data_IF_683351171160
#
_entry.id   IF_683351171160
#
_cell.length_a   1.000
_cell.length_b   1.000
_cell.length_c   1.000
_cell.angle_alpha   90.00
_cell.angle_beta   90.00
_cell.angle_gamma   90.00
#
_symmetry.space_group_name_H-M   'P 1'
#
loop_
_entity.id
_entity.type
_entity.pdbx_description
1 polymer ?
#
# COMPACT_ATOMS: atom_id res chain seq x y z
N UNK A 1 30.20 -13.92 -28.49
CA UNK A 1 30.33 -15.55 -29.26
C UNK A 1 29.25 -16.46 -28.10
N UNK A 2 28.26 -16.63 -28.41
CA UNK A 2 26.69 -17.00 -27.74
C UNK A 2 27.36 -18.37 -27.12
N UNK A 3 27.24 -18.60 -25.62
CA UNK A 3 27.31 -19.34 -24.92
C UNK A 3 25.84 -20.46 -25.12
N UNK A 4 26.25 -21.87 -25.31
CA UNK A 4 24.99 -22.56 -26.17
C UNK A 4 24.38 -23.58 -24.48
N UNK A 5 23.07 -22.96 -24.57
CA UNK A 5 22.25 -23.70 -23.81
C UNK A 5 21.30 -24.38 -24.02
N UNK A 6 20.95 -25.88 -23.27
CA UNK A 6 19.77 -26.63 -23.15
C UNK A 6 19.79 -26.82 -22.01
N UNK A 7 18.22 -26.13 -22.01
CA UNK A 7 17.84 -26.24 -20.57
C UNK A 7 15.91 -26.31 -20.22
N UNK A 8 15.62 -27.13 -19.39
CA UNK A 8 14.43 -26.88 -18.81
C UNK A 8 14.23 -25.50 -17.90
N UNK A 9 14.92 -24.42 -17.95
CA UNK A 9 15.10 -23.35 -17.03
C UNK A 9 14.90 -22.22 -18.43
N UNK A 10 13.76 -21.27 -18.38
CA UNK A 10 14.58 -20.15 -19.25
C UNK A 10 14.92 -19.17 -18.94
N UNK A 11 16.49 -18.85 -19.49
CA UNK A 11 17.59 -18.03 -18.85
C UNK A 11 17.85 -17.03 -20.46
N UNK A 12 17.71 -15.74 -19.98
CA UNK A 12 18.59 -15.04 -21.07
C UNK A 12 19.92 -14.55 -21.09
N UNK A 13 20.89 -15.16 -21.80
CA UNK A 13 22.41 -14.52 -21.36
C UNK A 13 22.51 -12.90 -21.81
N UNK A 14 22.60 -12.15 -21.11
CA UNK A 14 23.24 -10.55 -21.35
C UNK A 14 24.70 -10.32 -21.61
N UNK A 15 24.84 -10.28 -22.05
CA UNK A 15 26.40 -9.31 -23.25
C UNK A 15 26.33 -8.14 -22.49
N UNK A 16 27.66 -8.26 -22.02
CA UNK A 16 28.18 -6.75 -21.90
C UNK A 16 27.83 -5.22 -22.70
N UNK A 17 26.88 -4.65 -22.47
CA UNK A 17 26.74 -3.36 -23.15
C UNK A 17 25.27 -3.32 -23.82
N UNK A 18 24.80 -4.56 -23.68
CA UNK A 18 23.77 -4.85 -24.67
C UNK A 18 22.27 -3.79 -23.55
N UNK A 19 21.28 -3.24 -24.29
CA UNK A 19 20.48 -2.36 -23.58
C UNK A 19 19.55 -3.61 -22.86
N UNK A 20 18.88 -3.15 -21.58
CA UNK A 20 18.47 -3.73 -20.80
C UNK A 20 16.93 -3.38 -20.40
N UNK A 21 16.02 -3.92 -20.69
CA UNK A 21 14.77 -3.24 -20.39
C UNK A 21 13.92 -4.28 -20.65
N UNK A 22 13.54 -4.67 -19.39
CA UNK A 22 11.86 -6.01 -19.19
C UNK A 22 10.70 -5.17 -18.33
N UNK A 23 9.51 -5.06 -18.92
CA UNK A 23 8.75 -5.17 -18.33
C UNK A 23 8.10 -6.34 -17.60
N UNK A 24 7.45 -5.83 -16.19
CA UNK A 24 7.07 -6.61 -14.93
C UNK A 24 5.81 -5.87 -14.57
N UNK A 25 4.83 -6.40 -14.43
CA UNK A 25 3.18 -5.75 -13.82
C UNK A 25 3.49 -4.55 -14.19
N UNK A 26 3.24 -3.88 -15.37
CA UNK A 26 3.41 -2.89 -15.80
C UNK A 26 4.44 -1.31 -15.60
N UNK A 27 6.00 -2.01 -14.61
CA UNK A 27 6.75 -1.50 -14.33
C UNK A 27 8.08 -1.57 -16.02
N UNK A 28 8.97 -0.68 -15.02
CA UNK A 28 9.96 -1.41 -16.69
C UNK A 28 11.57 -1.71 -15.32
N UNK A 29 11.80 -2.66 -15.79
CA UNK A 29 13.25 -2.66 -15.04
C UNK A 29 14.43 -2.33 -16.08
N UNK A 30 14.95 -1.53 -15.76
CA UNK A 30 16.12 -0.90 -16.88
C UNK A 30 17.61 -1.05 -16.27
N UNK A 31 17.74 -1.44 -15.43
CA UNK A 31 19.27 -2.19 -14.38
C UNK A 31 19.44 -3.44 -14.41
N UNK A 32 20.25 -3.52 -15.37
CA UNK A 32 20.41 -5.35 -15.31
C UNK A 32 21.40 -5.82 -13.83
N UNK A 33 21.50 -6.98 -14.09
CA UNK A 33 22.91 -7.62 -12.67
C UNK A 33 23.64 -6.91 -13.32
N UNK A 34 24.72 -7.50 -12.79
CA UNK A 34 26.16 -7.15 -12.56
C UNK A 34 26.83 -8.51 -13.26
N UNK A 35 27.89 -7.35 -14.26
CA UNK A 35 28.62 -8.93 -14.61
C UNK A 35 29.76 -8.90 -13.21
N UNK A 36 30.48 -10.59 -13.42
CA UNK A 36 31.84 -10.62 -12.86
C UNK A 36 33.01 -9.97 -13.55
N UNK A 37 33.46 -9.36 -12.99
CA UNK A 37 34.52 -8.50 -13.01
C UNK A 37 36.13 -8.93 -12.98
N UNK A 38 36.18 -10.44 -12.57
CA UNK A 38 37.19 -10.99 -13.15
C UNK A 38 37.07 -12.52 -13.19
N UNK A 39 37.97 -13.29 -13.34
CA UNK A 39 38.21 -14.85 -13.58
C UNK A 39 37.71 -15.08 -11.38
N UNK A 40 36.87 -15.83 -11.54
CA UNK A 40 36.79 -16.57 -9.80
C UNK A 40 35.98 -15.16 -9.13
N UNK A 41 35.79 -13.75 -10.04
CA UNK A 41 35.56 -12.79 -9.20
C UNK A 41 33.72 -12.38 -9.46
N UNK A 42 32.76 -13.02 -8.44
CA UNK A 42 31.84 -12.61 -8.24
C UNK A 42 31.14 -11.41 -7.77
N UNK A 43 30.01 -10.70 -8.66
CA UNK A 43 29.68 -9.59 -8.42
C UNK A 43 28.64 -9.66 -7.25
N UNK A 44 28.37 -8.67 -6.63
CA UNK A 44 27.18 -8.93 -5.12
C UNK A 44 26.28 -9.23 -5.32
N UNK A 45 26.16 -9.53 -4.38
CA UNK A 45 24.04 -10.04 -4.38
C UNK A 45 23.63 -10.20 -2.54
N UNK A 46 22.63 -9.77 -2.38
CA UNK A 46 21.90 -8.92 -3.38
C UNK A 46 22.22 -7.99 -3.94
N UNK A 47 21.92 -7.50 -5.06
CA UNK A 47 22.21 -5.74 -5.48
C UNK A 47 21.19 -4.73 -4.61
N UNK A 48 22.32 -3.74 -4.66
CA UNK A 48 20.96 -2.79 -3.74
C UNK A 48 19.62 -2.43 -4.57
N UNK A 49 18.49 -1.70 -4.32
CA UNK A 49 17.32 -2.03 -4.80
C UNK A 49 17.35 -0.75 -5.84
N UNK A 50 16.68 -0.80 -6.52
CA UNK A 50 16.41 0.23 -7.86
C UNK A 50 14.67 0.41 -7.43
N UNK A 51 14.60 1.78 -6.98
CA UNK A 51 12.95 2.31 -7.03
C UNK A 51 12.73 2.36 -8.08
N UNK A 52 11.04 1.54 -8.57
CA UNK A 52 10.56 1.89 -9.35
C UNK A 52 9.35 2.78 -8.94
N UNK A 53 8.94 3.03 -8.18
CA UNK A 53 7.93 4.02 -7.95
C UNK A 53 7.62 4.16 -5.87
N UNK A 54 7.01 5.09 -6.42
CA UNK A 54 7.04 6.09 -5.00
C UNK A 54 5.04 6.43 -5.30
N UNK A 55 4.62 5.94 -3.90
CA UNK A 55 2.73 6.40 -3.57
C UNK A 55 2.48 6.64 -2.23
N UNK A 56 1.23 6.63 -2.16
CA UNK A 56 0.80 6.87 -0.93
C UNK A 56 -0.58 6.05 -0.41
N UNK A 57 -1.10 5.31 0.46
CA UNK A 57 -2.20 4.79 0.82
C UNK A 57 -2.76 5.06 1.90
N UNK A 58 -4.32 5.13 1.69
CA UNK A 58 -4.88 5.45 2.50
C UNK A 58 -6.16 4.01 3.30
N UNK A 59 -5.97 3.89 4.19
CA UNK A 59 -7.13 3.07 4.64
C UNK A 59 -8.63 3.85 4.09
N UNK A 60 -9.06 4.93 4.92
CA UNK A 60 -10.03 5.07 4.66
C UNK A 60 -10.26 6.66 3.54
N UNK A 61 -9.99 6.55 2.46
CA UNK A 61 -9.90 7.54 1.48
C UNK A 61 -10.63 8.77 2.36
N UNK A 62 -10.18 10.56 2.00
CA UNK A 62 -11.16 11.27 2.35
C UNK A 62 -12.65 11.26 1.66
N UNK A 63 -13.06 11.15 2.57
CA UNK A 63 -14.97 11.26 2.48
C UNK A 63 -15.49 12.33 3.30
N UNK A 64 -16.72 12.58 2.92
CA UNK A 64 -17.23 13.99 3.35
C UNK A 64 -18.25 14.15 3.23
N UNK A 65 -19.57 14.12 4.27
CA UNK A 65 -21.18 14.43 4.07
C UNK A 65 -21.23 15.94 3.94
N UNK A 66 -21.77 16.87 2.96
CA UNK A 66 -22.18 18.21 2.59
C UNK A 66 -23.28 18.38 2.95
N UNK A 67 -23.57 19.36 4.18
CA UNK A 67 -24.97 19.77 4.55
C UNK A 67 -25.48 20.78 3.47
N UNK A 68 -24.63 21.09 2.94
CA UNK A 68 -24.46 22.62 2.36
C UNK A 68 -25.96 21.94 0.44
N UNK A 69 -25.88 20.09 0.76
CA UNK A 69 -26.59 19.73 -0.69
C UNK A 69 -27.71 19.47 -0.37
N UNK A 70 -28.64 19.37 -1.41
CA UNK A 70 -30.20 19.10 -1.36
C UNK A 70 -30.07 17.11 -0.73
N UNK A 71 -30.69 16.75 -0.05
CA UNK A 71 -30.43 15.02 -0.03
C UNK A 71 -28.94 14.96 0.62
N UNK A 72 -28.04 15.42 1.60
CA UNK A 72 -26.78 15.38 2.21
C UNK A 72 -26.46 13.45 2.17
N UNK A 73 -26.46 12.99 1.34
CA UNK A 73 -25.92 11.16 0.97
C UNK A 73 -25.50 10.60 2.23
N UNK A 74 -25.24 9.47 2.15
CA UNK A 74 -23.72 8.32 2.75
C UNK A 74 -23.08 8.30 1.48
N UNK A 75 -21.64 8.10 1.90
CA UNK A 75 -20.32 8.14 1.08
C UNK A 75 -20.23 6.04 0.92
N UNK A 76 -19.16 5.74 0.67
CA UNK A 76 -19.12 4.44 0.50
C UNK A 76 -19.16 3.74 1.90
N UNK A 77 -18.22 4.40 2.83
CA UNK A 77 -17.91 4.18 4.04
C UNK A 77 -18.32 4.90 5.32
N UNK A 78 -18.42 5.94 5.07
CA UNK A 78 -19.22 7.12 6.24
C UNK A 78 -20.38 7.46 6.10
N UNK A 79 -21.77 7.43 6.79
CA UNK A 79 -22.90 7.90 6.34
C UNK A 79 -23.49 8.38 7.52
N UNK A 80 -24.38 9.62 7.55
CA UNK A 80 -25.62 9.86 8.65
C UNK A 80 -27.08 9.07 8.56
N UNK A 81 -26.85 7.93 9.03
CA UNK A 81 -28.60 7.24 9.63
C UNK A 81 -29.85 7.68 9.61
N UNK A 82 -29.71 8.92 10.77
CA UNK A 82 -31.03 9.89 10.87
C UNK A 82 -31.12 11.63 10.69
N UNK A 83 -31.23 11.71 9.99
CA UNK A 83 -31.92 13.43 9.66
C UNK A 83 -32.69 14.20 10.95
N UNK A 84 -31.95 13.78 11.76
CA UNK A 84 -33.03 14.72 13.21
C UNK A 84 -32.44 16.15 13.33
N UNK A 85 -33.25 17.05 13.17
CA UNK A 85 -32.88 18.42 13.11
C UNK A 85 -32.68 19.00 11.78
N UNK A 86 -31.84 18.78 10.88
CA UNK A 86 -32.35 19.50 9.30
C UNK A 86 -32.95 20.04 8.52
N UNK A 87 -33.07 21.35 8.42
CA UNK A 87 -34.39 21.98 7.64
C UNK A 87 -33.45 21.85 6.17
N UNK A 88 -33.90 21.01 5.02
CA UNK A 88 -33.23 21.23 3.96
C UNK A 88 -33.06 22.65 3.20
N UNK A 89 -33.76 24.01 3.71
CA UNK A 89 -34.06 25.19 3.02
C UNK A 89 -32.32 25.82 3.77
N UNK A 90 -31.83 25.16 4.72
CA UNK A 90 -30.59 26.21 5.20
C UNK A 90 -29.41 25.98 4.77
N UNK A 91 -29.15 24.53 4.43
CA UNK A 91 -27.53 24.02 3.80
C UNK A 91 -26.47 24.20 4.64
N UNK A 92 -27.11 24.26 6.35
CA UNK A 92 -25.93 23.56 7.16
C UNK A 92 -26.79 23.25 8.41
N UNK A 93 -26.65 22.27 8.95
CA UNK A 93 -26.97 22.04 10.36
C UNK A 93 -26.69 22.34 11.41
N UNK A 94 -27.49 22.48 12.68
CA UNK A 94 -27.57 23.50 13.47
C UNK A 94 -28.12 22.96 14.92
N UNK A 95 -27.05 22.39 15.77
CA UNK A 95 -26.87 21.61 17.04
C UNK A 95 -26.92 22.82 18.12
N UNK A 96 -28.31 22.91 18.55
CA UNK A 96 -28.47 24.19 19.53
C UNK A 96 -29.35 23.11 20.71
N UNK A 97 -28.96 23.44 22.24
CA UNK A 97 -29.56 22.96 23.16
C UNK A 97 -29.21 21.65 23.37
N UNK A 98 -28.14 21.13 23.15
CA UNK A 98 -27.48 19.87 23.51
C UNK A 98 -27.93 18.83 22.48
N UNK A 99 -28.32 19.49 21.00
CA UNK A 99 -28.48 18.76 20.13
C UNK A 99 -27.42 17.70 19.62
N UNK A 100 -27.62 16.75 18.65
CA UNK A 100 -26.27 15.55 18.56
C UNK A 100 -26.29 15.35 17.22
N UNK A 101 -25.58 14.91 16.35
CA UNK A 101 -25.34 14.14 15.30
C UNK A 101 -24.17 13.45 14.86
N UNK A 102 -25.52 12.59 14.67
CA UNK A 102 -25.12 10.74 14.67
C UNK A 102 -24.31 10.16 13.36
N UNK A 103 -23.38 9.87 12.72
CA UNK A 103 -22.79 9.74 11.99
C UNK A 103 -22.10 7.55 12.08
N UNK A 104 -22.68 6.75 10.93
CA UNK A 104 -21.71 5.77 10.98
C UNK A 104 -20.67 5.55 9.95
N UNK A 105 -19.31 5.19 10.68
CA UNK A 105 -18.15 4.51 9.60
C UNK A 105 -17.76 3.17 9.57
N UNK A 106 -17.77 2.59 8.52
CA UNK A 106 -17.69 1.48 8.34
C UNK A 106 -15.85 1.20 7.81
N UNK A 107 -15.24 0.50 9.19
CA UNK A 107 -13.65 0.07 9.30
C UNK A 107 -13.69 -1.10 8.65
N UNK A 108 -12.30 -1.33 7.59
CA UNK A 108 -11.96 -2.80 7.88
C UNK A 108 -11.41 -3.19 9.04
N UNK A 109 -10.70 -2.35 10.00
CA UNK A 109 -10.25 -2.84 11.32
C UNK A 109 -10.15 -1.43 11.92
N UNK A 110 -9.99 -1.68 13.53
CA UNK A 110 -9.57 -0.57 14.30
C UNK A 110 -8.78 0.07 14.26
N UNK A 111 -8.65 1.43 13.38
CA UNK A 111 -7.79 2.50 13.21
C UNK A 111 -7.93 3.78 12.99
N UNK A 112 -6.41 4.65 13.72
CA UNK A 112 -6.81 6.54 13.99
C UNK A 112 -7.56 7.14 12.50
N UNK A 113 -8.71 7.19 12.73
CA UNK A 113 -9.33 8.51 11.54
C UNK A 113 -9.26 9.79 11.89
N UNK A 114 -8.63 10.70 11.36
CA UNK A 114 -9.05 11.95 11.12
C UNK A 114 -10.16 12.38 11.26
N UNK A 115 -11.15 13.05 11.89
CA UNK A 115 -12.21 13.34 11.71
C UNK A 115 -12.26 15.22 11.56
N UNK A 116 -12.54 15.59 9.71
CA UNK A 116 -12.58 17.07 10.02
C UNK A 116 -14.56 17.24 9.87
N UNK A 117 -14.60 18.46 10.67
CA UNK A 117 -15.88 19.19 10.80
C UNK A 117 -15.75 20.79 10.46
N UNK A 118 -16.33 20.76 9.63
CA UNK A 118 -16.44 22.40 8.69
C UNK A 118 -17.83 22.89 9.57
N UNK A 119 -16.97 23.94 10.07
CA UNK A 119 -18.01 24.09 11.13
C UNK A 119 -18.35 26.10 11.92
N UNK A 120 -19.16 26.74 12.31
CA UNK A 120 -19.35 27.92 12.77
C UNK A 120 -19.85 27.81 14.03
N UNK A 121 -19.25 28.67 14.83
CA UNK A 121 -19.79 29.33 16.10
C UNK A 121 -20.15 30.40 16.39
N UNK A 122 -21.66 30.94 16.55
CA UNK A 122 -22.12 32.40 17.01
C UNK A 122 -21.85 32.57 18.14
N UNK A 123 -20.01 33.43 18.85
CA UNK A 123 -20.66 34.11 19.43
C UNK A 123 -21.58 35.60 19.18
N UNK A 124 -22.49 35.59 19.48
CA UNK A 124 -23.30 36.78 19.72
C UNK A 124 -22.21 38.01 20.22
N UNK A 125 -21.94 38.46 19.53
CA UNK A 125 -20.51 39.63 20.16
C UNK A 125 -21.42 40.70 20.76
N UNK A 126 -22.56 40.58 21.36
CA UNK A 126 -22.71 41.14 22.22
C UNK A 126 -22.80 40.46 23.92
N UNK A 127 -22.78 39.15 23.89
CA UNK A 127 -22.74 38.25 25.13
C UNK A 127 -21.20 37.79 25.33
N UNK A 128 -20.86 38.92 26.11
CA UNK A 128 -19.29 38.57 26.62
C UNK A 128 -19.88 37.09 27.36
N UNK A 129 -18.74 36.11 27.67
CA UNK A 129 -19.05 35.22 28.48
C UNK A 129 -19.90 33.95 27.46
N UNK A 130 -20.26 34.07 25.98
CA UNK A 130 -21.06 32.83 25.39
C UNK A 130 -19.84 32.01 24.69
N UNK A 131 -19.62 30.61 25.04
CA UNK A 131 -18.87 29.72 24.52
C UNK A 131 -19.83 28.41 23.75
N UNK A 132 -19.14 28.06 22.55
CA UNK A 132 -19.33 26.80 22.10
C UNK A 132 -18.86 25.64 22.44
N UNK A 133 -19.59 24.55 22.76
CA UNK A 133 -18.43 23.55 23.06
C UNK A 133 -18.80 21.98 22.10
N UNK A 134 -17.83 21.85 21.37
CA UNK A 134 -17.86 20.65 20.20
C UNK A 134 -17.57 19.59 21.26
N UNK A 135 -18.30 18.43 21.25
CA UNK A 135 -17.89 17.19 22.08
C UNK A 135 -18.24 16.12 20.61
N UNK A 136 -17.00 15.31 20.50
CA UNK A 136 -16.86 14.42 19.88
C UNK A 136 -16.77 12.26 21.01
N UNK A 137 -17.88 11.88 20.34
CA UNK A 137 -17.70 10.23 20.74
C UNK A 137 -17.92 9.26 20.00
N UNK A 138 -17.31 8.54 20.09
CA UNK A 138 -17.28 7.46 19.31
C UNK A 138 -17.71 6.39 19.97
N UNK A 139 -18.46 5.22 19.46
CA UNK A 139 -19.04 4.04 20.26
C UNK A 139 -19.21 4.27 21.46
N UNK A 140 -20.21 5.71 22.44
CA UNK A 140 -20.71 6.03 23.06
C UNK A 140 -19.20 6.65 23.81
N UNK A 141 -17.77 6.26 23.79
CA UNK A 141 -17.15 7.12 24.13
C UNK A 141 -16.37 8.24 23.68
N UNK A 142 -16.57 8.89 24.65
CA UNK A 142 -16.23 10.31 24.65
C UNK A 142 -14.87 10.62 24.11
N UNK A 143 -14.20 11.47 22.93
CA UNK A 143 -13.00 11.21 22.21
C UNK A 143 -12.50 12.49 22.81
N UNK A 144 -13.58 14.51 21.96
CA UNK A 144 -13.03 15.26 22.46
C UNK A 144 -14.30 16.02 22.91
N UNK A 145 -13.66 17.11 24.24
CA UNK A 145 -14.87 18.17 24.83
C UNK A 145 -13.63 19.22 24.84
N UNK A 146 -13.91 20.53 23.29
CA UNK A 146 -13.36 21.68 23.23
C UNK A 146 -14.04 22.22 23.77
N UNK A 147 -13.81 23.36 24.59
CA UNK A 147 -14.19 24.73 24.29
C UNK A 147 -14.06 25.28 22.69
N UNK A 148 -14.91 25.26 21.79
CA UNK A 148 -14.91 26.25 20.45
C UNK A 148 -14.33 27.89 20.61
N UNK A 149 -13.27 27.93 19.70
CA UNK A 149 -12.76 28.96 19.43
C UNK A 149 -14.23 29.55 18.55
N UNK A 150 -14.51 31.39 19.56
CA UNK A 150 -16.00 32.06 18.79
C UNK A 150 -14.96 32.43 17.27
N UNK A 151 -15.76 31.53 16.63
CA UNK A 151 -15.33 32.21 15.08
C UNK A 151 -16.70 32.05 14.67
N UNK A 152 -17.31 33.41 14.06
CA UNK A 152 -18.31 33.32 13.37
C UNK A 152 -18.21 32.84 11.75
N UNK A 153 -16.55 32.94 11.73
CA UNK A 153 -16.35 32.23 9.81
C UNK A 153 -16.86 30.84 9.79
N UNK A 154 -16.97 30.29 8.88
CA UNK A 154 -16.89 28.73 8.46
C UNK A 154 -14.97 28.50 8.61
N UNK A 155 -15.04 27.12 9.46
CA UNK A 155 -13.24 26.79 9.22
C UNK A 155 -13.55 25.55 9.57
N UNK A 156 -12.65 24.39 9.28
CA UNK A 156 -12.46 23.42 9.86
C UNK A 156 -11.73 22.87 11.28
N UNK A 157 -11.96 22.30 11.77
CA UNK A 157 -12.25 22.06 12.61
C UNK A 157 -11.59 20.18 12.58
N UNK A 158 -9.98 19.90 13.26
CA UNK A 158 -9.62 18.71 12.91
C UNK A 158 -9.46 17.94 14.20
N UNK A 159 -9.82 16.74 14.30
CA UNK A 159 -9.76 15.23 15.53
C UNK A 159 -9.13 14.22 15.34
N UNK A 160 -8.42 13.91 16.01
CA UNK A 160 -8.03 12.69 15.91
C UNK A 160 -8.75 11.40 16.58
N UNK A 161 -9.59 10.12 15.89
CA UNK A 161 -9.97 9.45 16.57
C UNK A 161 -9.31 8.01 16.82
N UNK A 162 -8.78 7.52 17.76
CA UNK A 162 -7.83 7.06 18.47
C UNK A 162 -8.88 5.65 17.76
N UNK A 163 -7.70 4.85 17.40
CA UNK A 163 -8.12 3.28 17.11
C UNK A 163 -8.09 2.64 18.12
N UNK A 164 -7.76 2.93 19.42
CA UNK A 164 -8.75 2.15 20.61
C UNK A 164 -9.71 2.36 20.81
N UNK A 165 -10.36 3.49 20.23
CA UNK A 165 -11.79 3.66 20.43
C UNK A 165 -12.60 3.27 19.15
N UNK A 166 -12.30 3.18 18.47
CA UNK A 166 -12.96 2.69 17.01
C UNK A 166 -12.67 0.70 17.20
N UNK A 167 -13.90 0.06 16.63
CA UNK A 167 -13.84 -1.50 16.60
C UNK A 167 -13.62 -1.64 15.27
N UNK A 168 -13.40 -2.98 14.55
CA UNK A 168 -13.32 -3.55 13.01
C UNK A 168 -15.08 -3.43 12.88
N UNK A 169 -15.42 -3.17 11.60
CA UNK A 169 -17.24 -2.80 11.21
C UNK A 169 -17.59 -1.49 11.51
N UNK A 170 -18.77 -1.48 11.67
CA UNK A 170 -19.46 -0.27 12.57
C UNK A 170 -18.89 0.43 13.52
N UNK A 171 -18.68 2.35 13.17
CA UNK A 171 -18.58 2.78 14.75
C UNK A 171 -19.29 4.03 14.33
N UNK A 172 -19.86 4.14 15.46
CA UNK A 172 -20.59 5.19 15.56
C UNK A 172 -19.80 6.17 16.26
N UNK A 173 -20.18 7.18 15.44
CA UNK A 173 -19.25 8.71 15.67
C UNK A 173 -20.74 9.61 15.82
N UNK A 174 -20.29 10.41 17.17
CA UNK A 174 -21.22 11.36 17.39
C UNK A 174 -20.69 12.65 17.54
N UNK A 175 -21.17 14.04 17.19
CA UNK A 175 -21.56 15.28 17.00
C UNK A 175 -22.35 15.99 17.83
N UNK A 176 -21.92 16.53 19.05
CA UNK A 176 -23.05 16.72 19.67
C UNK A 176 -22.30 18.51 20.61
N UNK A 177 -23.17 19.92 20.36
CA UNK A 177 -22.99 20.83 21.24
C UNK A 177 -23.58 20.51 22.24
N UNK A 178 -22.18 20.93 23.08
CA UNK A 178 -22.25 20.94 25.17
C UNK A 178 -22.42 22.77 25.49
N UNK A 179 -22.57 23.25 24.70
CA UNK A 179 -22.90 25.14 24.91
C UNK A 179 -24.35 25.62 24.76
N UNK A 180 -23.88 26.89 25.08
CA UNK A 180 -25.32 27.28 24.84
C UNK A 180 -26.24 28.08 23.96
N UNK A 181 -25.21 28.68 22.89
CA UNK A 181 -25.39 29.23 21.43
C UNK A 181 -25.57 28.73 20.12
N UNK A 182 -25.18 26.67 20.80
CA UNK A 182 -25.38 26.27 19.13
C UNK A 182 -24.23 26.15 18.24
N UNK A 183 -23.77 24.57 18.21
CA UNK A 183 -22.58 24.80 16.77
C UNK A 183 -23.32 24.53 15.13
N UNK A 184 -22.51 25.10 14.32
CA UNK A 184 -23.21 25.37 12.89
C UNK A 184 -22.51 24.38 12.23
N UNK A 185 -22.95 23.48 11.10
CA UNK A 185 -21.90 22.43 10.69
C UNK A 185 -22.06 22.38 8.76
N UNK A 186 -21.47 22.58 8.20
CA UNK A 186 -21.56 22.92 6.72
C UNK A 186 -21.14 21.14 6.17
N UNK A 187 -20.20 20.61 6.65
CA UNK A 187 -19.87 19.55 6.05
C UNK A 187 -18.79 18.87 7.83
N UNK A 188 -19.19 17.80 7.07
CA UNK A 188 -18.26 16.56 8.04
C UNK A 188 -17.26 15.19 7.08
N UNK A 189 -16.36 15.40 7.47
CA UNK A 189 -15.16 14.35 6.57
C UNK A 189 -14.41 13.82 7.83
N UNK A 190 -13.93 12.42 6.99
CA UNK A 190 -13.50 11.63 7.70
C UNK A 190 -11.99 10.89 6.23
N UNK A 191 -10.95 11.15 7.35
CA UNK A 191 -9.71 10.36 6.06
C UNK A 191 -8.66 9.11 7.21
N UNK A 192 -7.96 8.52 6.87
CA UNK A 192 -6.90 7.88 7.86
C UNK A 192 -5.48 9.03 7.35
N UNK A 193 -4.56 8.97 8.06
CA UNK A 193 -3.21 9.14 7.40
C UNK A 193 -2.49 8.40 6.17
N UNK A 194 -1.70 9.30 5.08
CA UNK A 194 -1.32 8.73 4.74
C UNK A 194 -0.28 7.78 4.73
N UNK A 195 -0.47 6.43 4.40
CA UNK A 195 0.53 5.89 4.38
C UNK A 195 2.24 5.31 3.24
N UNK A 196 3.20 6.48 3.48
CA UNK A 196 3.78 6.40 1.89
C UNK A 196 4.31 4.92 1.88
N UNK A 197 4.07 4.58 0.60
CA UNK A 197 4.38 2.96 -0.42
C UNK A 197 5.39 3.29 -0.80
N UNK A 198 6.28 2.05 -1.27
CA UNK A 198 7.41 2.33 -2.39
C UNK A 198 7.45 0.81 -2.55
N UNK A 199 7.08 0.92 -4.38
CA UNK A 199 8.00 -0.44 -5.03
C UNK A 199 9.65 -0.53 -5.58
N UNK A 200 10.36 -1.39 -5.42
CA UNK A 200 11.66 -1.54 -5.78
C UNK A 200 11.76 -2.49 -6.54
N UNK A 201 13.19 -3.21 -7.68
CA UNK A 201 13.62 -4.48 -7.55
C UNK A 201 15.12 -4.19 -7.19
N UNK A 202 15.45 -5.64 -6.67
CA UNK A 202 16.95 -6.20 -6.84
C UNK A 202 16.90 -7.62 -7.75
N UNK A 203 18.39 -7.57 -7.96
CA UNK A 203 18.77 -8.81 -8.59
C UNK A 203 19.63 -9.84 -7.42
N UNK A 204 18.79 -11.23 -7.72
CA UNK A 204 19.59 -12.20 -6.55
C UNK A 204 20.02 -13.14 -7.19
N UNK A 205 21.74 -13.58 -6.49
CA UNK A 205 22.00 -15.07 -7.02
C UNK A 205 21.92 -16.24 -6.90
N UNK A 206 21.35 -16.29 -8.27
CA UNK A 206 20.64 -17.99 -7.33
C UNK A 206 21.83 -19.06 -7.92
N UNK A 207 22.61 -18.98 -8.86
CA UNK A 207 23.45 -19.57 -9.17
C UNK A 207 25.00 -19.25 -9.89
N UNK A 208 26.23 -19.66 -9.70
CA UNK A 208 27.32 -18.98 -10.32
C UNK A 208 28.46 -20.15 -10.23
N UNK A 209 29.14 -19.97 -11.19
CA UNK A 209 30.32 -20.86 -11.06
C UNK A 209 31.51 -20.13 -12.34
N UNK A 210 32.64 -21.26 -12.46
CA UNK A 210 33.75 -20.82 -13.39
C UNK A 210 33.97 -22.49 -14.16
N UNK A 211 34.05 -21.94 -15.64
CA UNK A 211 34.04 -23.21 -16.82
C UNK A 211 35.26 -23.45 -17.34
N UNK A 212 35.70 -24.01 -17.20
CA UNK A 212 36.98 -24.33 -18.06
C UNK A 212 36.96 -24.73 -19.06
N UNK A 213 37.52 -24.84 -20.71
CA UNK A 213 37.09 -25.22 -21.57
C UNK A 213 37.12 -26.14 -21.57
N UNK A 214 36.25 -27.17 -22.07
CA UNK A 214 35.76 -28.30 -22.94
C UNK A 214 34.91 -28.64 -21.07
N UNK A 215 34.62 -27.88 -20.27
CA UNK A 215 33.67 -28.59 -19.08
C UNK A 215 32.08 -27.70 -19.61
N UNK A 216 31.32 -28.88 -18.58
CA UNK A 216 29.96 -27.94 -18.93
C UNK A 216 29.63 -27.51 -16.99
N UNK A 217 28.80 -27.12 -16.85
CA UNK A 217 27.92 -26.76 -15.39
C UNK A 217 26.76 -27.56 -15.94
N UNK A 218 26.56 -28.65 -14.89
CA UNK A 218 26.02 -29.18 -15.35
C UNK A 218 25.33 -29.72 -13.26
N UNK A 219 23.99 -28.39 -13.70
CA UNK A 219 23.35 -28.76 -11.92
C UNK A 219 22.33 -28.18 -11.70
N UNK A 220 21.39 -29.12 -10.95
CA UNK A 220 20.26 -28.37 -10.30
C UNK A 220 20.59 -27.31 -9.36
N UNK A 221 19.25 -26.14 -10.32
CA UNK A 221 19.16 -24.79 -9.82
C UNK A 221 18.04 -24.60 -8.75
N UNK A 222 17.96 -24.34 -7.41
CA UNK A 222 16.76 -23.74 -6.82
C UNK A 222 16.19 -22.47 -7.36
N UNK A 223 14.94 -22.60 -8.30
CA UNK A 223 14.82 -21.41 -7.91
C UNK A 223 13.25 -21.03 -6.90
N UNK A 224 13.16 -20.08 -6.80
CA UNK A 224 12.24 -19.48 -5.36
C UNK A 224 11.19 -18.47 -6.05
N UNK A 225 9.94 -19.06 -6.25
CA UNK A 225 8.82 -17.72 -6.65
C UNK A 225 7.48 -18.03 -5.54
N UNK A 226 7.53 -16.33 -5.73
CA UNK A 226 6.54 -15.96 -4.27
C UNK A 226 6.77 -15.09 -3.99
N UNK A 227 6.04 -14.49 -2.91
CA UNK A 227 5.78 -13.08 -2.04
C UNK A 227 6.16 -13.44 -0.73
N UNK A 228 6.16 -14.66 -0.19
CA UNK A 228 5.85 -14.50 1.60
C UNK A 228 6.23 -16.33 1.79
N UNK A 229 7.17 -16.57 3.21
CA UNK A 229 7.70 -17.54 3.38
C UNK A 229 6.85 -17.61 4.38
N UNK A 230 5.65 -17.14 5.02
CA UNK A 230 4.76 -17.57 6.05
C UNK A 230 3.10 -16.44 5.68
N UNK A 231 2.30 -16.83 5.97
CA UNK A 231 1.32 -16.43 6.21
C UNK A 231 1.23 -15.09 6.86
N UNK A 232 2.21 -14.79 8.19
CA UNK A 232 2.16 -13.70 9.21
C UNK A 232 2.96 -12.59 8.27
N UNK A 233 3.67 -12.72 7.40
CA UNK A 233 4.65 -11.76 7.18
C UNK A 233 3.53 -10.99 6.08
N UNK A 234 2.26 -11.31 5.13
CA UNK A 234 1.43 -10.97 4.41
C UNK A 234 0.80 -10.41 5.07
N UNK A 235 0.41 -11.29 6.34
CA UNK A 235 -0.88 -10.68 7.38
C UNK A 235 -0.19 -8.94 8.15
N UNK A 236 1.24 -9.39 8.09
CA UNK A 236 1.57 -7.91 8.83
C UNK A 236 2.08 -6.77 7.76
N UNK A 237 2.45 -7.24 6.84
CA UNK A 237 2.17 -6.18 5.66
C UNK A 237 1.15 -5.67 5.07
N UNK A 238 0.06 -6.87 5.57
CA UNK A 238 -1.49 -6.06 4.86
C UNK A 238 -2.33 -5.20 6.10
N UNK A 239 -1.68 -5.69 7.51
CA UNK A 239 -2.03 -4.91 8.47
C UNK A 239 -1.11 -3.44 8.52
N UNK A 240 -0.12 -3.32 7.99
CA UNK A 240 0.40 -1.91 7.60
C UNK A 240 -0.09 -1.15 6.72
N UNK A 241 -1.32 -2.06 6.33
CA UNK A 241 -1.92 -0.98 4.74
C UNK A 241 -2.49 -0.71 5.42
N UNK A 242 -3.01 -1.44 6.54
CA UNK A 242 -4.64 -1.07 7.18
C UNK A 242 -5.41 -2.18 6.19
N UNK A 243 -4.75 -3.17 5.89
CA UNK A 243 -5.80 -3.65 5.38
C UNK A 243 -6.23 -5.35 6.02
N UNK A 244 -7.11 -5.70 6.60
CA UNK A 244 -7.52 -7.26 7.36
C UNK A 244 -7.93 -8.10 5.94
N UNK A 245 -7.06 -9.29 6.50
CA UNK A 245 -7.45 -10.28 5.87
C UNK A 245 -8.10 -11.35 6.57
N UNK A 246 -9.60 -11.44 6.25
CA UNK A 246 -10.67 -11.62 6.80
C UNK A 246 -10.35 -13.13 7.21
N UNK A 247 -10.01 -13.93 8.14
CA UNK A 247 -10.21 -15.02 8.81
C UNK A 247 -11.51 -15.56 8.93
N UNK A 248 -12.57 -15.49 7.83
CA UNK A 248 -13.90 -16.23 7.85
C UNK A 248 -14.15 -16.47 6.61
N UNK A 249 -13.31 -18.09 6.39
CA UNK A 249 -14.36 -18.97 5.50
C UNK A 249 -13.98 -18.67 4.13
N UNK A 250 -13.47 -17.39 3.45
CA UNK A 250 -12.87 -17.44 2.04
C UNK A 250 -11.20 -17.90 2.22
N UNK A 251 -10.50 -18.66 1.82
CA UNK A 251 -8.99 -18.49 1.60
C UNK A 251 -8.19 -17.47 1.50
N UNK A 252 -7.18 -17.10 1.97
CA UNK A 252 -5.89 -16.47 1.88
C UNK A 252 -6.10 -15.87 0.16
N UNK A 253 -6.36 -16.16 -0.36
CA UNK A 253 -6.65 -15.82 -1.84
C UNK A 253 -7.68 -14.92 -1.97
N UNK A 254 -8.71 -14.66 -0.96
CA UNK A 254 -9.78 -13.41 -1.41
C UNK A 254 -9.58 -11.98 -0.98
N UNK A 255 -8.70 -12.27 0.17
CA UNK A 255 -7.87 -11.01 0.69
C UNK A 255 -7.06 -10.17 0.41
N UNK A 256 -5.97 -11.20 -0.58
CA UNK A 256 -4.94 -10.94 -1.04
C UNK A 256 -5.21 -10.59 -2.72
N UNK A 257 -6.57 -10.69 -2.93
CA UNK A 257 -7.43 -10.22 -4.26
C UNK A 257 -6.96 -8.45 -4.09
N UNK A 258 -7.73 -8.11 -2.60
CA UNK A 258 -8.11 -6.72 -1.51
C UNK A 258 -6.72 -5.88 -1.80
N UNK A 259 -5.45 -7.21 -1.64
CA UNK A 259 -4.33 -6.07 -1.57
C UNK A 259 -3.91 -5.57 -2.85
N UNK A 260 -3.74 -6.56 -3.80
CA UNK A 260 -3.52 -6.39 -5.18
C UNK A 260 -4.20 -5.34 -5.35
N UNK A 261 -5.57 -5.00 -5.64
CA UNK A 261 -6.63 -4.00 -6.33
C UNK A 261 -6.25 -2.69 -5.36
N UNK A 262 -5.88 -2.22 -3.93
CA UNK A 262 -5.61 -1.24 -3.54
C UNK A 262 -4.19 -1.17 -3.66
N UNK A 263 -3.27 -1.90 -4.31
CA UNK A 263 -1.84 -1.31 -4.80
C UNK A 263 -2.23 -0.97 -5.48
N UNK A 264 -2.66 -1.60 -6.27
CA UNK A 264 -3.23 -1.18 -8.36
C UNK A 264 -3.63 0.16 -7.88
N UNK A 265 -5.02 0.74 -7.46
CA UNK A 265 -5.08 1.69 -7.11
C UNK A 265 -4.41 3.00 -6.75
N UNK A 266 -3.39 2.18 -5.87
CA UNK A 266 -2.27 3.58 -5.57
C UNK A 266 -1.60 3.92 -6.87
N UNK A 267 -0.79 2.59 -7.27
CA UNK A 267 0.12 2.72 -8.51
C UNK A 267 -0.71 3.32 -9.89
N UNK A 268 -2.02 3.04 -9.82
CA UNK A 268 -2.82 3.51 -10.93
C UNK A 268 -2.84 5.12 -11.11
N UNK A 269 -2.71 6.02 -10.05
CA UNK A 269 -3.25 7.62 -10.55
C UNK A 269 -2.36 8.03 -11.29
N UNK A 270 -1.55 7.26 -12.42
CA UNK A 270 -0.85 7.90 -13.42
C UNK A 270 -1.70 7.08 -14.34
N UNK A 271 -1.85 7.59 -15.60
CA UNK A 271 -2.75 7.35 -16.89
C UNK A 271 -2.32 6.15 -17.91
N UNK A 272 -2.20 5.01 -16.94
CA UNK A 272 -2.14 3.68 -17.20
C UNK A 272 -2.91 2.43 -16.12
N UNK A 273 -3.59 1.68 -17.05
CA UNK A 273 -4.86 0.69 -16.66
C UNK A 273 -3.69 -0.22 -15.86
N UNK A 274 -4.34 -0.14 -14.40
CA UNK A 274 -4.32 -1.45 -13.30
C UNK A 274 -2.99 -2.17 -13.41
N UNK A 275 -2.44 -2.66 -12.30
CA UNK A 275 -1.58 -2.85 -11.56
C UNK A 275 -1.73 -3.86 -10.47
N UNK A 276 -1.93 -5.12 -10.83
CA UNK A 276 -2.30 -6.51 -10.30
C UNK A 276 -0.76 -6.75 -9.27
N UNK A 277 -0.78 -6.64 -8.12
CA UNK A 277 0.16 -7.38 -7.36
C UNK A 277 -0.76 -8.79 -6.60
N UNK A 278 -0.71 -10.15 -7.25
CA UNK A 278 -0.62 -11.02 -6.82
C UNK A 278 0.34 -11.50 -5.77
N UNK A 279 0.04 -11.44 -4.10
CA UNK A 279 0.66 -12.22 -3.12
C UNK A 279 0.61 -13.87 -3.46
N UNK A 280 1.77 -14.30 -3.36
CA UNK A 280 1.78 -15.86 -2.99
C UNK A 280 2.36 -16.58 -2.22
N UNK A 281 2.42 -17.74 -1.91
CA UNK A 281 3.03 -18.64 -1.05
C UNK A 281 4.53 -18.59 -1.55
N UNK A 282 5.67 -18.55 -1.15
CA UNK A 282 6.76 -19.46 -1.88
C UNK A 282 7.23 -20.41 -2.09
N UNK A 283 7.27 -21.22 -3.44
CA UNK A 283 7.37 -22.31 -4.27
C UNK A 283 9.00 -21.86 -4.34
N UNK A 284 9.90 -23.14 -3.92
CA UNK A 284 10.93 -23.74 -4.71
C UNK A 284 10.75 -24.59 -5.61
N UNK A 285 11.42 -24.42 -6.68
CA UNK A 285 11.11 -25.78 -7.43
C UNK A 285 12.71 -25.42 -7.87
N UNK A 286 13.25 -26.90 -8.69
CA UNK A 286 14.87 -27.40 -8.48
C UNK A 286 14.60 -27.43 -10.14
N UNK A 287 15.58 -26.47 -10.81
CA UNK A 287 15.65 -26.79 -12.23
C UNK A 287 17.32 -27.29 -12.68
N UNK A 288 17.19 -27.94 -14.10
CA UNK A 288 18.45 -28.47 -14.54
C UNK A 288 18.98 -27.21 -14.91
N UNK A 289 20.41 -27.00 -15.09
CA UNK A 289 21.00 -26.26 -15.87
C UNK A 289 22.16 -26.71 -16.69
N UNK A 290 22.33 -26.82 -17.97
CA UNK A 290 23.53 -26.92 -18.80
C UNK A 290 24.17 -25.45 -19.46
N UNK A 291 24.74 -25.31 -18.63
CA UNK A 291 26.37 -24.35 -19.99
C UNK A 291 27.11 -25.07 -19.93
N UNK A 292 27.37 -24.74 -21.42
CA UNK A 292 29.13 -24.52 -21.87
C UNK A 292 29.47 -23.56 -22.31
N UNK A 293 30.89 -23.01 -21.96
CA UNK A 293 31.45 -21.79 -22.00
C UNK A 293 31.48 -21.98 -23.64
N UNK A 294 31.43 -20.78 -24.89
CA UNK A 294 32.02 -20.56 -26.10
C UNK A 294 33.18 -20.80 -26.57
N UNK A 295 33.45 -21.78 -26.52
CA UNK A 295 35.18 -22.08 -27.32
C UNK A 295 36.18 -22.66 -26.05
N UNK A 296 37.64 -22.13 -26.58
CA UNK A 296 38.54 -21.91 -25.58
C UNK A 296 38.85 -21.07 -24.55
N UNK A 297 37.90 -20.69 -24.20
CA UNK A 297 38.33 -19.46 -23.08
C UNK A 297 37.67 -20.05 -21.52
N UNK A 298 38.36 -19.68 -20.71
CA UNK A 298 37.92 -20.10 -19.15
C UNK A 298 36.77 -18.88 -18.74
N UNK A 299 35.90 -19.32 -18.42
CA UNK A 299 34.33 -18.26 -18.10
C UNK A 299 34.31 -18.03 -16.49
N UNK A 300 34.02 -16.91 -16.35
CA UNK A 300 33.16 -17.05 -14.63
C UNK A 300 31.53 -16.12 -15.14
N UNK A 301 31.00 -16.69 -14.75
CA UNK A 301 29.41 -17.09 -14.63
C UNK A 301 28.80 -16.63 -13.49
N UNK A 302 27.24 -15.73 -13.88
CA UNK A 302 26.79 -15.84 -12.62
C UNK A 302 24.91 -15.62 -13.24
N UNK A 303 24.02 -16.63 -12.27
CA UNK A 303 22.83 -16.94 -12.54
C UNK A 303 22.14 -15.52 -11.95
N UNK A 304 20.69 -14.87 -12.15
CA UNK A 304 20.49 -14.06 -11.45
C UNK A 304 19.03 -14.13 -11.34
N UNK A 305 18.11 -14.05 -10.50
CA UNK A 305 16.96 -13.60 -10.66
C UNK A 305 16.39 -12.57 -10.15
N UNK A 306 15.00 -11.91 -10.98
CA UNK A 306 14.66 -10.45 -10.62
C UNK A 306 14.14 -10.68 -9.30
N UNK A 307 13.85 -9.90 -8.37
CA UNK A 307 13.29 -9.78 -6.68
C UNK A 307 12.55 -8.30 -6.99
N UNK A 308 11.43 -8.37 -7.04
CA UNK A 308 10.52 -6.96 -6.20
C UNK A 308 10.52 -6.66 -4.69
N UNK A 309 10.56 -5.70 -4.44
CA UNK A 309 10.56 -5.33 -2.99
C UNK A 309 9.26 -4.14 -2.47
N UNK A 310 8.57 -4.40 -2.17
CA UNK A 310 6.95 -3.54 -1.44
C UNK A 310 7.61 -2.89 -0.02
N UNK A 311 7.58 -1.77 -0.04
CA UNK A 311 7.64 -1.19 1.53
C UNK A 311 6.77 -0.16 1.93
N UNK A 312 5.72 -0.07 3.08
CA UNK A 312 4.65 0.28 3.38
C UNK A 312 5.56 0.79 4.98
N UNK A 313 5.53 2.19 5.42
CA UNK A 313 5.72 2.22 6.68
C UNK A 313 7.14 1.54 7.43
N UNK A 314 7.91 1.26 6.78
CA UNK A 314 9.52 0.42 7.19
C UNK A 314 9.06 -0.54 7.07
N UNK A 315 7.37 -1.47 7.05
CA UNK A 315 7.58 -3.18 6.81
C UNK A 315 7.56 -3.54 5.32
N UNK A 316 8.34 -4.45 5.03
CA UNK A 316 9.19 -4.93 3.77
C UNK A 316 8.52 -6.02 3.47
N UNK A 317 8.07 -6.28 2.22
CA UNK A 317 7.02 -7.30 1.45
C UNK A 317 8.47 -7.69 0.27
N UNK A 318 9.00 -9.20 0.09
CA UNK A 318 9.52 -9.25 -1.07
C UNK A 318 9.11 -10.49 -1.69
N UNK A 319 9.19 -10.42 -3.26
CA UNK A 319 8.80 -11.19 -4.44
C UNK A 319 10.02 -11.30 -5.14
N UNK A 320 10.58 -12.76 -4.82
CA UNK A 320 10.86 -13.61 -6.21
C UNK A 320 10.23 -14.34 -7.04
N UNK A 321 10.63 -13.54 -8.57
CA UNK A 321 9.90 -13.81 -9.87
C UNK A 321 10.53 -15.31 -10.16
N UNK A 322 9.40 -15.96 -10.11
CA UNK A 322 9.87 -17.41 -11.27
C UNK A 322 10.03 -17.11 -12.73
N UNK A 323 10.21 -18.31 -13.11
CA UNK A 323 10.72 -18.04 -14.39
C UNK A 323 9.49 -18.07 -15.92
N UNK A 324 8.80 -18.12 -15.33
CA UNK A 324 7.10 -16.96 -16.24
C UNK A 324 6.99 -15.89 -15.84
N UNK A 325 7.40 -15.52 -14.09
CA UNK A 325 6.77 -14.12 -13.91
C UNK A 325 7.92 -12.70 -14.23
N UNK A 326 9.59 -13.16 -14.31
CA UNK A 326 10.38 -12.26 -14.44
C UNK A 326 11.56 -13.23 -14.75
N UNK A 327 12.40 -12.60 -15.71
CA UNK A 327 13.55 -13.07 -16.54
C UNK A 327 14.48 -13.56 -15.31
N UNK A 328 15.23 -14.92 -15.50
CA UNK A 328 16.74 -15.39 -14.94
C UNK A 328 17.58 -15.08 -16.08
N UNK A 329 18.53 -14.11 -15.88
CA UNK A 329 19.23 -13.61 -16.42
C UNK A 329 20.68 -14.26 -15.73
N UNK A 330 21.45 -14.38 -16.98
CA UNK A 330 23.14 -14.76 -17.40
C UNK A 330 23.95 -13.93 -17.62
N UNK A 331 25.07 -13.64 -16.21
CA UNK A 331 26.02 -12.65 -16.80
C UNK A 331 27.31 -13.12 -16.58
N UNK A 332 28.05 -13.25 -17.16
CA UNK A 332 29.80 -13.74 -17.77
C UNK A 332 30.77 -12.88 -18.09
N UNK A 333 32.05 -13.56 -17.80
CA UNK A 333 33.48 -12.75 -17.53
C UNK A 333 34.40 -13.96 -18.01
N UNK A 334 34.94 -13.47 -19.18
CA UNK A 334 35.29 -12.41 -19.74
C UNK A 334 33.47 -12.51 -20.74
N UNK A 335 33.02 -10.90 -21.28
CA UNK A 335 31.80 -11.05 -21.67
C UNK A 335 32.06 -11.77 -23.27
#
# INVERSE_FOLDING_TARGET
MNMAMTQDLPCMLLDAGSDFSYSVFGWTVTTPPPSPSGDGIFAQSPTTPALLQNASSQLVPPQSIAFNTANPSRTALFSMPLYSGFAPSTGFWNLQSGGSANFALQLAEATNVTLTVTCAGVANPNTTGSQSYISVSVNGQQVVSNQFVANQNWHDETFVLDAAKMVQGENTIVISDSGQQGLWITAVGVSTANVPISASYFWQQIGAGELNPGNTYNRSIAVTSGNTSTDTETDSFAETLGLTVGIGGGGIDKALFGISAQLSTSFTHTSTTAHSLAISQQTTSSYGVNITPPGADKVTFQIWQLCLQYEANGTLLTQALGPNDGPIVITQYPA
#
